data_IF_538973537810
#
_entry.id   IF_538973537810
#
_cell.length_a   1.000
_cell.length_b   1.000
_cell.length_c   1.000
_cell.angle_alpha   90.00
_cell.angle_beta   90.00
_cell.angle_gamma   90.00
#
_symmetry.space_group_name_H-M   'P 1'
#
loop_
_entity.id
_entity.type
_entity.pdbx_description
1 polymer ?
#
# COMPACT_ATOMS: atom_id res chain seq x y z
N UNK A 1 -4.15 11.48 13.41
CA UNK A 1 -4.90 10.60 13.61
C UNK A 1 -4.48 10.18 12.13
N UNK A 2 -4.67 8.64 12.05
CA UNK A 2 -4.53 8.20 10.90
C UNK A 2 -5.99 7.32 10.50
N UNK A 3 -5.96 7.18 9.49
CA UNK A 3 -7.86 6.52 8.53
C UNK A 3 -7.28 6.27 7.31
N UNK A 4 -7.65 5.09 7.49
CA UNK A 4 -8.41 4.36 5.85
C UNK A 4 -9.84 5.04 5.18
N UNK A 5 -9.52 5.40 4.22
CA UNK A 5 -10.75 5.79 3.74
C UNK A 5 -11.04 5.32 2.61
N UNK A 6 -12.33 4.47 2.82
CA UNK A 6 -13.25 4.18 2.11
C UNK A 6 -14.07 4.66 1.01
N UNK A 7 -13.87 3.87 -0.19
CA UNK A 7 -14.58 4.60 -1.66
C UNK A 7 -15.75 5.34 -1.28
N UNK A 8 -16.80 4.24 -0.44
CA UNK A 8 -17.99 3.99 -0.37
C UNK A 8 -17.80 4.99 0.54
N UNK A 9 -17.20 5.64 1.28
CA UNK A 9 -17.33 6.89 2.56
C UNK A 9 -17.25 7.94 1.61
N UNK A 10 -16.45 8.01 1.18
CA UNK A 10 -16.41 9.20 0.12
C UNK A 10 -17.92 9.47 -0.43
N UNK A 11 -18.31 8.48 -1.16
CA UNK A 11 -19.61 8.59 -2.13
C UNK A 11 -20.45 9.05 -1.40
N UNK A 12 -20.77 8.61 -0.13
CA UNK A 12 -21.85 8.75 1.05
C UNK A 12 -21.65 9.57 1.93
N UNK A 13 -20.39 10.40 1.59
CA UNK A 13 -20.52 11.35 2.03
C UNK A 13 -20.01 11.59 3.85
N UNK A 14 -19.53 10.09 4.57
CA UNK A 14 -19.39 10.01 5.44
C UNK A 14 -18.23 10.86 6.68
N UNK A 15 -17.08 11.06 5.48
CA UNK A 15 -16.39 12.32 5.79
C UNK A 15 -16.40 13.40 5.99
N UNK A 16 -17.77 14.40 5.34
CA UNK A 16 -18.24 15.51 5.24
C UNK A 16 -17.46 16.01 6.69
N UNK A 17 -16.91 17.03 6.61
CA UNK A 17 -16.56 17.86 7.63
C UNK A 17 -15.24 17.56 8.22
N UNK A 18 -14.67 16.57 8.12
CA UNK A 18 -13.39 16.02 8.00
C UNK A 18 -11.94 17.22 7.04
N UNK A 19 -11.14 17.32 8.02
CA UNK A 19 -9.95 17.80 7.38
C UNK A 19 -8.77 17.15 7.65
N UNK A 20 -8.36 17.09 6.64
CA UNK A 20 -7.32 15.78 6.00
C UNK A 20 -6.03 16.92 5.90
N UNK A 21 -5.09 16.24 6.48
CA UNK A 21 -3.77 17.31 6.53
C UNK A 21 -2.88 16.63 5.20
N UNK A 22 -3.09 15.48 4.70
CA UNK A 22 -2.57 14.60 3.80
C UNK A 22 -3.03 13.47 3.28
N UNK A 23 -3.30 13.35 1.79
CA UNK A 23 -4.14 12.54 1.54
C UNK A 23 -3.14 11.26 0.84
N UNK A 24 -2.77 9.96 0.79
CA UNK A 24 -1.81 8.78 0.42
C UNK A 24 -2.54 7.85 0.09
N UNK A 25 -2.15 8.34 -2.06
CA UNK A 25 -2.75 6.91 -2.80
C UNK A 25 -1.90 5.76 -2.83
N UNK A 26 -2.14 4.64 -2.93
CA UNK A 26 -1.33 3.30 -2.86
C UNK A 26 -1.46 2.83 -3.89
N UNK A 27 -2.87 2.55 -4.33
CA UNK A 27 -3.20 1.40 -5.83
C UNK A 27 -4.43 1.95 -5.83
N UNK A 28 -5.18 1.42 -7.27
CA UNK A 28 -6.14 1.53 -7.58
C UNK A 28 -6.32 -0.14 -8.48
N UNK A 29 -6.61 -1.21 -7.98
CA UNK A 29 -6.93 -2.21 -8.42
C UNK A 29 -8.33 -3.15 -7.90
N UNK A 30 -8.85 -4.05 -8.92
CA UNK A 30 -10.10 -4.52 -9.22
C UNK A 30 -10.85 -4.75 -7.84
N UNK A 31 -11.37 -3.64 -7.26
CA UNK A 31 -12.27 -4.19 -5.92
C UNK A 31 -13.49 -3.94 -5.62
N UNK A 32 -14.69 -3.48 -4.93
CA UNK A 32 -16.10 -2.97 -5.06
C UNK A 32 -16.57 -2.80 -6.08
N UNK A 33 -16.59 -3.33 -7.22
CA UNK A 33 -17.25 -3.12 -8.38
C UNK A 33 -19.08 -3.77 -8.11
N UNK A 34 -19.22 -4.52 -7.20
CA UNK A 34 -20.80 -4.66 -6.38
C UNK A 34 -21.16 -3.48 -5.91
N UNK A 35 -20.26 -2.15 -5.54
CA UNK A 35 -20.97 -1.08 -5.55
C UNK A 35 -21.00 0.32 -6.43
N UNK A 36 -19.33 0.09 -7.11
CA UNK A 36 -19.53 1.30 -8.15
C UNK A 36 -19.86 0.91 -9.38
N UNK A 37 -20.04 -0.06 -10.01
CA UNK A 37 -20.50 -0.51 -11.57
C UNK A 37 -18.89 -0.77 -12.12
N UNK A 38 -18.15 -0.19 -12.52
CA UNK A 38 -17.01 -0.11 -13.12
C UNK A 38 -15.78 0.33 -12.14
N UNK A 39 -13.98 0.33 -13.07
CA UNK A 39 -13.31 0.79 -12.62
C UNK A 39 -13.02 2.42 -12.49
N UNK A 40 -13.87 2.92 -13.19
CA UNK A 40 -13.85 4.43 -13.45
C UNK A 40 -14.48 5.05 -12.52
N UNK A 41 -15.94 4.92 -12.11
CA UNK A 41 -16.38 5.42 -11.11
C UNK A 41 -16.27 5.02 -9.89
N UNK A 42 -15.49 3.80 -9.62
CA UNK A 42 -14.40 3.50 -8.36
C UNK A 42 -13.32 4.36 -8.17
N UNK A 43 -12.65 4.04 -9.57
CA UNK A 43 -11.58 5.59 -9.54
C UNK A 43 -11.99 6.98 -8.97
N UNK A 44 -13.02 7.64 -9.45
CA UNK A 44 -13.51 8.71 -9.57
C UNK A 44 -13.77 8.77 -7.79
N UNK A 45 -14.11 7.81 -7.07
CA UNK A 45 -14.87 7.74 -5.66
C UNK A 45 -13.56 8.13 -5.20
N UNK A 46 -12.68 7.30 -5.14
CA UNK A 46 -11.23 7.90 -4.64
C UNK A 46 -10.48 9.07 -4.99
N UNK A 47 -11.00 9.50 -6.07
CA UNK A 47 -10.13 10.96 -6.68
C UNK A 47 -11.16 11.99 -5.62
N UNK A 48 -12.51 11.75 -4.49
CA UNK A 48 -12.76 13.17 -4.16
C UNK A 48 -11.98 13.26 -3.27
N UNK A 49 -11.08 12.04 -2.64
CA UNK A 49 -10.92 12.51 -1.15
C UNK A 49 -9.07 13.35 -1.45
N UNK A 50 -8.54 13.66 -3.21
CA UNK A 50 -7.46 14.17 -2.71
C UNK A 50 -8.48 15.41 -4.07
N UNK A 51 -9.86 15.99 -4.45
CA UNK A 51 -9.82 16.88 -4.60
C UNK A 51 -10.56 18.25 -3.43
N UNK A 52 -10.74 17.29 -2.56
CA UNK A 52 -11.73 17.31 -0.99
C UNK A 52 -10.87 17.01 0.15
N UNK A 53 -9.79 17.34 0.44
CA UNK A 53 -9.07 17.65 1.27
C UNK A 53 -9.44 18.33 2.73
N UNK A 54 -11.08 18.80 2.45
CA UNK A 54 -11.17 19.39 3.46
C UNK A 54 -11.69 21.42 2.90
N UNK A 55 -12.37 21.92 3.48
CA UNK A 55 -12.48 23.14 3.39
C UNK A 55 -12.00 24.47 3.89
N UNK A 56 -10.79 23.81 4.91
CA UNK A 56 -9.71 25.21 5.56
C UNK A 56 -8.50 24.96 4.43
N UNK A 57 -8.72 26.32 3.54
CA UNK A 57 -7.52 26.23 2.52
C UNK A 57 -6.40 27.58 3.01
N UNK A 58 -6.57 27.40 4.60
CA UNK A 58 -5.50 28.25 5.19
C UNK A 58 -4.62 27.16 5.94
N UNK A 59 -4.76 26.27 5.90
CA UNK A 59 -3.48 24.88 5.98
C UNK A 59 -3.26 24.28 5.15
N UNK A 60 -1.59 23.50 5.01
CA UNK A 60 -0.73 22.91 4.48
C UNK A 60 -1.23 22.00 4.22
N UNK A 61 -1.63 21.63 2.83
CA UNK A 61 -2.19 20.12 2.85
C UNK A 61 -1.35 19.55 1.76
N UNK A 62 -1.34 18.13 1.78
CA UNK A 62 -0.31 17.32 0.50
C UNK A 62 -0.71 16.20 0.11
N UNK A 63 -1.05 16.11 -0.90
CA UNK A 63 -1.24 14.49 -1.81
C UNK A 63 0.30 14.06 -1.76
N UNK A 64 0.30 12.51 -1.25
CA UNK A 64 1.26 11.27 -1.91
C UNK A 64 0.63 10.52 -2.43
N UNK A 65 1.78 10.40 -3.66
CA UNK A 65 0.95 9.94 -4.96
C UNK A 65 1.88 8.48 -5.49
N UNK A 66 1.37 7.31 -5.48
CA UNK A 66 2.32 6.31 -5.98
C UNK A 66 2.25 6.40 -7.50
N UNK A 67 3.57 6.42 -8.26
CA UNK A 67 3.51 6.59 -9.81
C UNK A 67 3.76 5.43 -10.41
N UNK A 68 3.99 3.99 -9.65
CA UNK A 68 3.40 2.74 -10.23
C UNK A 68 1.77 2.69 -10.44
N UNK A 69 1.02 2.87 -9.94
CA UNK A 69 -0.21 2.94 -10.12
C UNK A 69 -0.28 4.08 -11.64
N UNK A 70 -0.97 3.94 -12.62
CA UNK A 70 -1.00 5.14 -13.57
C UNK A 70 -1.84 5.71 -13.54
N UNK A 71 -3.40 5.69 -12.41
CA UNK A 71 -4.15 6.61 -11.90
C UNK A 71 -3.39 7.54 -11.20
N UNK A 72 -2.25 7.46 -10.49
CA UNK A 72 -1.66 8.60 -9.81
C UNK A 72 -1.76 10.03 -10.89
N UNK A 73 -1.63 9.72 -12.35
CA UNK A 73 -1.52 10.97 -13.23
C UNK A 73 -3.10 11.76 -13.50
N UNK A 74 -3.95 10.97 -13.07
CA UNK A 74 -5.21 11.62 -12.90
C UNK A 74 -5.23 12.40 -11.68
N UNK A 75 -4.92 11.51 -10.53
CA UNK A 75 -5.04 12.27 -8.82
C UNK A 75 -4.14 13.49 -8.83
N UNK A 76 -3.12 13.83 -9.47
CA UNK A 76 -2.10 14.89 -9.79
C UNK A 76 -3.26 16.41 -10.32
N UNK A 77 -4.12 16.01 -11.59
CA UNK A 77 -4.80 16.17 -11.67
C UNK A 77 -5.71 17.19 -11.27
N UNK A 78 -6.71 16.47 -9.83
CA UNK A 78 -7.60 16.70 -9.36
C UNK A 78 -7.43 17.39 -8.27
N UNK A 79 -6.14 17.12 -7.62
CA UNK A 79 -5.55 17.94 -6.58
C UNK A 79 -5.03 19.05 -6.80
N UNK A 80 -5.77 19.77 -6.05
CA UNK A 80 -5.21 21.49 -5.50
C UNK A 80 -4.12 21.67 -4.90
N UNK A 81 -3.76 20.53 -3.60
CA UNK A 81 -2.48 20.97 -3.44
C UNK A 81 -1.10 20.44 -3.89
N UNK A 82 -0.13 21.21 -2.47
CA UNK A 82 1.53 20.17 -3.31
C UNK A 82 1.33 18.86 -3.21
N UNK A 83 1.75 17.88 -3.95
CA UNK A 83 1.45 16.50 -4.47
C UNK A 83 3.11 15.95 -4.23
N UNK A 84 3.80 14.83 -3.42
CA UNK A 84 4.94 14.05 -3.52
C UNK A 84 4.55 12.95 -3.95
N UNK A 85 5.29 12.90 -4.93
CA UNK A 85 5.42 11.49 -5.74
C UNK A 85 6.31 10.39 -5.14
N UNK A 86 5.63 9.02 -5.24
CA UNK A 86 6.83 7.79 -4.95
C UNK A 86 6.47 6.88 -5.80
N UNK A 87 7.57 6.12 -5.72
CA UNK A 87 7.62 4.91 -6.98
C UNK A 87 8.74 4.05 -6.51
N UNK A 88 8.89 2.63 -6.93
CA UNK A 88 9.81 1.67 -7.16
C UNK A 88 10.01 1.73 -8.20
N UNK A 89 9.16 0.93 -9.30
CA UNK A 89 9.65 0.66 -10.92
C UNK A 89 9.18 2.14 -12.08
N UNK A 90 8.67 3.41 -11.87
CA UNK A 90 8.26 4.22 -12.40
C UNK A 90 9.12 5.61 -11.59
N UNK A 91 9.29 6.26 -12.83
CA UNK A 91 10.32 7.73 -11.83
C UNK A 91 9.08 8.70 -10.98
N UNK A 92 9.95 9.01 -9.88
CA UNK A 92 9.20 9.53 -9.01
C UNK A 92 10.00 10.66 -7.96
N UNK A 93 9.55 11.37 -7.56
CA UNK A 93 10.39 12.28 -6.58
C UNK A 93 11.28 11.79 -5.32
N UNK A 94 10.40 10.55 -4.97
CA UNK A 94 11.32 9.62 -3.86
C UNK A 94 10.94 8.20 -4.34
N UNK A 95 12.28 7.53 -4.17
CA UNK A 95 12.05 6.73 -5.06
C UNK A 95 12.64 5.31 -4.28
N UNK A 96 12.58 3.79 -4.25
CA UNK A 96 13.29 3.32 -3.47
C UNK A 96 14.38 2.44 -4.21
N UNK A 97 15.37 1.87 -4.05
CA UNK A 97 16.47 1.69 -5.22
C UNK A 97 17.39 0.50 -3.73
N UNK A 98 18.21 -0.25 -5.13
CA UNK A 98 18.89 -1.44 -4.51
C UNK A 98 18.01 -2.10 -3.48
N UNK A 99 17.36 -2.68 -3.43
CA UNK A 99 16.36 -3.30 -2.64
C UNK A 99 17.04 -4.52 -2.63
N UNK A 100 17.00 -4.77 -1.61
CA UNK A 100 17.33 -6.17 -1.04
C UNK A 100 16.17 -7.07 -0.05
N UNK A 101 15.18 -8.44 -0.28
CA UNK A 101 14.37 -8.45 0.75
C UNK A 101 14.85 -9.88 1.20
N UNK A 102 14.13 -10.58 2.50
CA UNK A 102 14.34 -11.76 2.82
C UNK A 102 13.23 -11.77 4.26
N UNK A 103 12.56 -13.32 4.71
CA UNK A 103 11.72 -13.04 5.51
C UNK A 103 11.86 -12.58 6.86
N UNK A 104 13.19 -11.99 6.94
CA UNK A 104 13.36 -10.98 8.34
C UNK A 104 13.27 -9.28 8.22
N UNK A 105 12.76 -9.27 6.63
CA UNK A 105 12.37 -8.09 6.49
C UNK A 105 13.21 -7.42 5.14
N UNK A 106 12.97 -5.75 4.93
CA UNK A 106 13.64 -5.15 3.97
C UNK A 106 14.36 -4.51 4.19
N UNK A 107 15.75 -4.12 3.34
CA UNK A 107 16.12 -2.57 3.34
C UNK A 107 16.44 -2.39 1.91
N UNK A 108 16.71 -1.06 1.50
CA UNK A 108 16.81 -0.33 0.21
C UNK A 108 17.44 0.85 0.36
N UNK A 109 17.95 1.36 -0.47
CA UNK A 109 18.30 3.30 -0.20
C UNK A 109 17.10 3.96 -0.74
N UNK A 110 16.62 4.92 0.16
CA UNK A 110 15.35 5.61 0.07
C UNK A 110 16.03 7.45 -0.54
N UNK A 111 15.99 7.32 -1.93
CA UNK A 111 16.02 8.53 -2.54
C UNK A 111 15.02 9.61 -2.96
N UNK A 112 16.02 10.62 -1.99
CA UNK A 112 14.97 11.89 -2.05
C UNK A 112 16.08 13.27 -2.88
N UNK A 113 15.00 14.02 -3.35
CA UNK A 113 15.54 15.52 -3.65
C UNK A 113 16.48 16.15 -2.74
N UNK A 114 16.85 15.62 -1.89
CA UNK A 114 17.82 15.86 -1.02
C UNK A 114 19.08 14.95 -0.14
N UNK A 115 18.96 13.62 -1.07
CA UNK A 115 19.57 13.07 -0.53
C UNK A 115 19.30 11.60 -0.69
N UNK A 116 19.88 10.63 -0.46
CA UNK A 116 20.11 8.64 -0.55
C UNK A 116 20.35 8.52 1.20
N UNK A 117 19.21 7.56 1.58
CA UNK A 117 19.24 7.64 2.82
C UNK A 117 18.96 5.75 3.47
N UNK A 118 19.72 5.23 3.98
CA UNK A 118 20.21 3.83 3.48
C UNK A 118 18.64 3.84 4.60
N UNK A 119 17.70 2.55 4.44
CA UNK A 119 16.80 2.44 5.27
C UNK A 119 16.64 0.85 5.58
N UNK A 120 15.91 0.24 6.75
CA UNK A 120 15.49 -1.20 6.82
C UNK A 120 14.19 -0.93 7.68
N UNK A 121 13.80 -1.75 7.33
CA UNK A 121 12.34 -2.39 8.03
C UNK A 121 12.15 -3.97 8.21
N UNK A 122 11.49 -4.67 9.23
CA UNK A 122 10.77 -5.75 9.32
C UNK A 122 9.94 -6.24 8.61
N UNK A 123 9.10 -5.40 7.78
CA UNK A 123 8.06 -5.54 6.99
C UNK A 123 8.75 -6.47 5.96
N UNK A 124 8.58 -7.55 5.85
CA UNK A 124 8.68 -8.39 4.42
C UNK A 124 7.83 -8.45 3.13
N UNK A 125 8.60 -8.09 1.78
CA UNK A 125 7.97 -8.18 0.78
C UNK A 125 7.75 -6.87 -0.34
N UNK A 126 7.92 -6.37 -1.55
CA UNK A 126 7.96 -5.32 -1.85
C UNK A 126 7.30 -4.17 -1.90
N UNK A 127 6.00 -4.56 -1.55
CA UNK A 127 4.89 -3.84 -1.53
C UNK A 127 4.79 -2.60 -0.02
N UNK A 128 5.67 -3.55 0.83
CA UNK A 128 5.72 -3.03 2.10
C UNK A 128 6.80 -2.22 1.58
N UNK A 129 7.65 -1.50 0.98
CA UNK A 129 8.66 -0.80 0.81
C UNK A 129 7.69 0.37 0.00
N UNK A 130 6.81 0.43 -0.67
CA UNK A 130 5.72 0.98 -1.53
C UNK A 130 5.03 1.64 -0.11
N UNK A 131 4.89 1.08 0.82
CA UNK A 131 3.61 1.58 2.11
C UNK A 131 4.38 2.36 2.70
N UNK A 132 5.24 1.73 3.03
CA UNK A 132 6.46 2.27 4.41
C UNK A 132 7.30 3.49 3.37
N UNK A 133 7.26 3.72 2.31
CA UNK A 133 8.09 5.21 1.49
C UNK A 133 6.39 6.42 1.98
N UNK A 134 5.13 5.95 1.37
CA UNK A 134 4.20 6.76 1.72
C UNK A 134 4.30 7.09 2.94
N UNK A 135 4.01 6.63 3.79
CA UNK A 135 4.18 6.84 5.65
C UNK A 135 5.47 7.73 5.74
N UNK A 136 6.07 7.60 5.22
CA UNK A 136 7.57 8.43 5.25
C UNK A 136 7.60 9.48 4.69
N UNK A 137 7.21 9.67 3.65
CA UNK A 137 6.60 10.97 3.04
C UNK A 137 5.43 11.96 3.74
N UNK A 138 4.22 11.46 3.88
CA UNK A 138 2.96 11.66 4.46
C UNK A 138 3.92 12.46 6.30
N UNK A 139 4.70 11.68 7.10
CA UNK A 139 5.25 12.37 8.06
C UNK A 139 6.83 13.64 7.96
N UNK A 140 7.68 12.91 6.67
CA UNK A 140 7.68 13.87 6.66
C UNK A 140 7.14 15.34 5.73
N UNK A 141 6.14 15.54 5.58
CA UNK A 141 5.80 16.44 4.91
C UNK A 141 4.63 17.44 5.80
N UNK A 142 4.71 16.46 7.09
CA UNK A 142 4.52 17.56 8.59
C UNK A 142 5.52 18.20 9.44
N UNK A 143 6.85 17.55 8.84
CA UNK A 143 7.98 18.69 8.94
C UNK A 143 9.09 17.67 10.16
N UNK A 144 8.53 16.09 10.44
CA UNK A 144 9.38 15.28 11.12
C UNK A 144 10.54 15.10 10.06
N UNK A 145 11.67 14.98 10.82
CA UNK A 145 13.32 14.98 10.21
C UNK A 145 13.16 13.42 9.72
N UNK A 146 14.01 13.17 8.58
CA UNK A 146 13.90 12.14 7.97
C UNK A 146 15.01 10.93 8.74
N UNK A 147 15.58 11.48 9.65
CA UNK A 147 16.51 10.54 10.69
C UNK A 147 15.28 10.29 11.49
N UNK A 148 14.86 10.95 12.19
CA UNK A 148 14.21 10.44 12.80
C UNK A 148 12.55 9.83 12.08
N UNK A 149 12.25 9.91 11.25
CA UNK A 149 10.97 8.89 10.85
C UNK A 149 12.12 6.88 10.26
N UNK A 150 13.41 7.28 9.57
CA UNK A 150 14.35 5.95 9.64
C UNK A 150 14.37 5.53 10.55
N UNK A 151 14.89 5.67 11.67
CA UNK A 151 14.49 5.11 13.38
C UNK A 151 13.41 4.69 13.33
N UNK A 152 12.24 5.62 13.25
CA UNK A 152 11.14 4.69 13.56
C UNK A 152 10.39 3.54 12.91
N UNK A 153 11.36 3.48 11.45
CA UNK A 153 10.90 2.18 10.28
C UNK A 153 12.00 1.31 11.04
N UNK A 154 12.87 1.19 11.12
CA UNK A 154 13.86 0.13 11.65
C UNK A 154 13.09 -0.63 13.27
N UNK A 155 12.51 0.33 13.96
CA UNK A 155 11.87 -0.32 15.48
C UNK A 155 10.51 -0.76 14.89
N UNK A 156 10.38 -0.46 13.67
CA UNK A 156 8.11 -1.11 13.33
C UNK A 156 8.12 -2.60 14.26
N UNK A 157 7.23 -2.75 14.90
CA UNK A 157 6.71 -3.82 15.14
C UNK A 157 5.54 -4.32 13.96
N UNK A 158 5.85 -5.69 13.60
CA UNK A 158 4.93 -6.57 12.66
C UNK A 158 3.81 -6.26 12.64
N UNK A 159 2.76 -5.93 11.96
CA UNK A 159 1.34 -5.73 12.26
C UNK A 159 0.61 -7.30 11.54
N UNK A 160 -0.14 -7.77 13.12
CA UNK A 160 -0.77 -9.22 13.27
C UNK A 160 -1.81 -9.09 11.59
N UNK A 161 -1.47 -10.31 11.03
CA UNK A 161 -2.27 -10.65 10.11
C UNK A 161 -1.41 -9.62 8.28
N UNK A 162 -0.37 -9.30 8.50
CA UNK A 162 0.29 -8.41 7.53
C UNK A 162 1.72 -9.04 6.84
N UNK A 163 1.73 -10.08 6.00
CA UNK A 163 2.75 -11.08 5.80
C UNK A 163 3.03 -11.27 7.59
N UNK A 164 2.84 -12.28 8.19
CA UNK A 164 3.21 -12.32 9.71
C UNK A 164 3.53 -13.09 9.51
N UNK A 165 5.30 -13.54 9.68
CA UNK A 165 5.52 -14.53 9.83
C UNK A 165 5.75 -15.09 11.24
N UNK A 166 5.30 -16.26 11.65
CA UNK A 166 4.79 -16.70 13.00
C UNK A 166 6.21 -17.94 12.70
N UNK A 167 6.20 -17.64 14.24
CA UNK A 167 7.46 -18.89 15.11
C UNK A 167 8.12 -19.29 14.30
N UNK A 168 9.27 -18.98 14.47
CA UNK A 168 10.91 -19.27 13.42
C UNK A 168 11.51 -20.52 13.93
N UNK A 169 11.23 -21.07 14.80
CA UNK A 169 11.46 -22.50 15.38
C UNK A 169 10.61 -23.37 14.62
N UNK A 170 9.60 -22.88 13.79
CA UNK A 170 9.14 -24.48 13.50
C UNK A 170 9.57 -25.08 12.04
N UNK A 171 9.52 -26.39 11.86
CA UNK A 171 9.77 -26.52 10.67
C UNK A 171 9.70 -26.26 9.40
N UNK A 172 8.65 -25.50 8.95
CA UNK A 172 8.04 -24.43 8.27
C UNK A 172 8.01 -23.32 8.72
N UNK A 173 8.49 -22.58 7.22
CA UNK A 173 7.67 -21.20 7.27
C UNK A 173 6.25 -20.79 7.45
N UNK A 174 5.47 -20.24 8.47
CA UNK A 174 4.12 -20.45 8.65
C UNK A 174 3.67 -18.69 8.51
N UNK A 175 3.16 -18.18 7.29
CA UNK A 175 2.64 -16.80 6.99
C UNK A 175 1.17 -16.77 6.98
N UNK A 176 0.80 -15.23 7.50
CA UNK A 176 -0.49 -14.98 7.69
C UNK A 176 -0.31 -13.62 6.85
N UNK A 177 -1.91 -13.63 6.39
CA UNK A 177 -2.10 -12.29 5.35
C UNK A 177 -3.43 -12.06 5.66
N UNK A 178 -3.85 -11.38 5.30
CA UNK A 178 -4.84 -10.75 5.11
C UNK A 178 -5.40 -10.49 3.30
N UNK A 179 -5.10 -10.85 2.57
CA UNK A 179 -4.95 -10.68 1.22
C UNK A 179 -6.42 -11.37 0.62
N UNK A 180 -7.87 -10.71 0.19
CA UNK A 180 -8.49 -10.98 -0.21
C UNK A 180 -8.85 -10.83 -1.65
N UNK A 181 -8.29 -10.28 -2.25
CA UNK A 181 -8.20 -9.89 -3.79
C UNK A 181 -6.96 -10.77 -4.40
N UNK A 182 -7.31 -10.78 -5.91
CA UNK A 182 -6.81 -11.29 -6.85
C UNK A 182 -4.84 -10.43 -6.56
N UNK A 183 -4.87 -9.06 -6.52
CA UNK A 183 -4.16 -8.83 -6.66
C UNK A 183 -3.17 -8.96 -5.68
N UNK A 184 -3.96 -8.59 -4.02
CA UNK A 184 -3.08 -9.01 -2.94
C UNK A 184 -2.75 -10.42 -2.91
N UNK A 185 -3.24 -11.35 -3.25
CA UNK A 185 -2.82 -12.67 -3.25
C UNK A 185 -1.80 -13.26 -4.17
N UNK A 186 -1.58 -12.26 -5.31
CA UNK A 186 -0.58 -12.20 -5.97
C UNK A 186 0.95 -11.65 -5.89
N UNK A 187 0.84 -10.60 -4.85
CA UNK A 187 1.57 -9.71 -4.31
C UNK A 187 2.24 -10.43 -2.75
N UNK A 188 1.37 -11.08 -2.47
CA UNK A 188 1.70 -12.34 -1.18
C UNK A 188 2.50 -13.58 -1.73
N UNK A 189 2.21 -14.40 -3.19
CA UNK A 189 2.92 -15.26 -3.66
C UNK A 189 4.06 -14.60 -4.70
N UNK A 190 4.27 -13.34 -4.72
CA UNK A 190 5.59 -12.74 -5.13
C UNK A 190 6.28 -12.55 -4.28
N UNK A 191 6.05 -12.15 -3.13
CA UNK A 191 6.65 -11.77 -2.31
C UNK A 191 7.43 -12.92 -0.55
N UNK A 192 6.64 -13.99 -1.35
CA UNK A 192 6.98 -15.30 -0.57
C UNK A 192 7.73 -16.11 -1.03
N UNK A 193 7.43 -16.69 -2.81
CA UNK A 193 8.18 -17.47 -4.06
C UNK A 193 9.57 -17.55 -4.14
N UNK A 194 10.62 -16.27 -3.59
CA UNK A 194 11.87 -16.26 -3.87
C UNK A 194 12.21 -17.25 -2.82
N UNK A 195 11.70 -16.87 -1.47
CA UNK A 195 12.23 -18.05 -0.59
C UNK A 195 11.76 -19.39 -0.08
N UNK A 196 10.78 -19.87 -0.94
CA UNK A 196 10.37 -21.09 -0.77
C UNK A 196 11.06 -22.18 -1.62
N UNK A 197 11.73 -23.36 -0.39
CA UNK A 197 12.76 -24.12 -0.61
C UNK A 197 12.13 -25.76 -1.50
N UNK A 198 10.98 -26.09 -0.74
CA UNK A 198 10.47 -26.88 -1.48
C UNK A 198 9.17 -26.77 -1.57
N UNK A 199 7.80 -26.54 -0.83
CA UNK A 199 6.81 -26.71 -1.31
C UNK A 199 5.89 -24.69 -1.14
N UNK A 200 5.45 -24.23 -1.94
CA UNK A 200 4.54 -23.97 -1.17
C UNK A 200 2.72 -23.79 -1.19
N UNK A 201 2.46 -24.08 0.03
CA UNK A 201 0.95 -24.74 0.30
C UNK A 201 0.49 -23.01 0.92
N UNK A 202 -1.08 -22.90 -0.40
CA UNK A 202 -1.68 -21.58 -0.21
C UNK A 202 -2.91 -22.12 0.19
N UNK A 203 -3.57 -21.65 2.11
CA UNK A 203 -4.50 -21.87 2.02
C UNK A 203 -5.51 -20.57 1.81
N UNK A 204 -6.20 -20.37 1.14
CA UNK A 204 -7.62 -19.28 0.76
C UNK A 204 -8.67 -20.01 1.27
N UNK A 205 -9.54 -18.48 1.80
CA UNK A 205 -10.80 -18.83 2.22
C UNK A 205 -11.40 -17.52 1.63
N UNK A 206 -13.19 -17.55 0.90
CA UNK A 206 -13.71 -16.61 0.11
C UNK A 206 -14.89 -16.27 1.66
N UNK A 207 -15.12 -15.36 2.00
CA UNK A 207 -16.32 -14.89 2.28
C UNK A 207 -17.68 -15.14 1.26
N UNK A 208 -18.40 -15.71 1.73
CA UNK A 208 -19.85 -15.89 0.75
C UNK A 208 -20.54 -14.40 0.80
N UNK A 209 -21.31 -14.48 -0.01
CA UNK A 209 -22.51 -12.60 -0.19
C UNK A 209 -21.53 -12.21 -0.61
N UNK A 210 -20.17 -11.50 -0.81
CA UNK A 210 -19.36 -10.64 -1.51
C UNK A 210 -19.46 -10.43 -2.92
N UNK A 211 -19.01 -9.70 -3.44
CA UNK A 211 -18.28 -10.04 -5.29
C UNK A 211 -17.98 -11.27 -5.74
N UNK A 212 -18.61 -12.36 -6.53
CA UNK A 212 -18.23 -13.45 -6.72
C UNK A 212 -17.61 -13.39 -8.22
N UNK A 213 -17.45 -11.96 -8.60
CA UNK A 213 -17.08 -12.04 -9.79
C UNK A 213 -15.11 -12.18 -9.92
N UNK A 214 -14.65 -11.76 -8.37
CA UNK A 214 -13.33 -12.21 -8.11
C UNK A 214 -13.07 -13.53 -8.23
N UNK A 215 -14.00 -14.76 -8.32
CA UNK A 215 -13.24 -16.08 -7.62
C UNK A 215 -12.62 -16.56 -8.31
N UNK A 216 -13.03 -16.42 -9.95
CA UNK A 216 -12.02 -17.29 -10.50
C UNK A 216 -10.68 -17.04 -11.01
N UNK A 217 -10.57 -15.37 -10.70
CA UNK A 217 -9.03 -15.05 -10.80
C UNK A 217 -8.64 -15.33 -9.58
N UNK A 218 -9.00 -15.23 -8.76
CA UNK A 218 -8.30 -15.83 -6.96
C UNK A 218 -8.19 -17.61 -7.29
N UNK A 219 -9.04 -17.93 -7.94
CA UNK A 219 -8.94 -19.26 -7.62
C UNK A 219 -7.45 -19.49 -8.67
N UNK A 220 -7.67 -18.59 -10.26
CA UNK A 220 -6.44 -18.79 -11.02
C UNK A 220 -4.99 -18.56 -10.12
N UNK A 221 -4.98 -17.76 -9.13
CA UNK A 221 -4.07 -17.19 -8.58
C UNK A 221 -3.57 -18.21 -7.33
N UNK A 222 -4.43 -18.84 -6.49
CA UNK A 222 -3.89 -19.39 -5.68
C UNK A 222 -3.29 -20.85 -6.79
N UNK A 223 -4.05 -21.35 -7.92
CA UNK A 223 -3.04 -22.66 -8.46
C UNK A 223 -1.27 -22.10 -8.74
N UNK A 224 -0.95 -20.75 -8.47
CA UNK A 224 0.73 -20.84 -8.37
C UNK A 224 1.15 -21.68 -7.44
N UNK A 225 0.38 -21.73 -6.21
CA UNK A 225 1.11 -22.73 -4.83
C UNK A 225 0.93 -24.31 -5.94
N UNK A 226 1.57 -24.96 -4.82
CA UNK A 226 1.93 -26.25 -5.07
C UNK A 226 0.47 -27.21 -4.78
N UNK A 227 0.14 -26.77 -3.47
CA UNK A 227 -1.12 -27.59 -2.76
C UNK A 227 -1.80 -25.96 -2.60
#
# INVERSE_FOLDING_TARGET
MTLEVSSHGLVLGRLRGVEFDVAIFSNLTQDHLDFHGTMEAYGHAKSLLFSQLGEDLSKEKYGVLNNDDAFSAHLRTVTPYEVFSYGIDEEAQFMAKNIQESLQGVSFDFVTPFGTYPVKSPYVGKFNISNIMAAMIAVWSKGTSLETIIKAVENLEPVEGRLEVLDPSLPIDLIIDYAHTADGMNKLIDAVQPFVKQKLIFLVGMAGERDLTKTPEMGRVACRADY
#
